data_IF_618599179635
#
_entry.id   IF_618599179635
#
_cell.length_a   1.000
_cell.length_b   1.000
_cell.length_c   1.000
_cell.angle_alpha   90.00
_cell.angle_beta   90.00
_cell.angle_gamma   90.00
#
_symmetry.space_group_name_H-M   'P 1'
#
loop_
_entity.id
_entity.type
_entity.pdbx_description
1 polymer ?
#
# COMPACT_ATOMS: atom_id res chain seq x y z
N UNK A 1 -43.81 45.02 7.08
CA UNK A 1 -42.71 44.33 6.37
C UNK A 1 -43.18 42.73 6.24
N UNK A 2 -42.69 42.49 5.07
CA UNK A 2 -43.14 41.08 4.53
C UNK A 2 -41.32 40.58 4.56
N UNK A 3 -40.69 39.78 5.60
CA UNK A 3 -39.63 39.12 5.68
C UNK A 3 -39.16 37.86 4.59
N UNK A 4 -38.91 38.24 3.49
CA UNK A 4 -38.45 37.36 2.76
C UNK A 4 -37.05 36.58 3.27
N UNK A 5 -37.26 35.55 3.52
CA UNK A 5 -36.76 34.71 3.86
C UNK A 5 -36.55 32.83 3.71
N UNK A 6 -36.91 32.64 2.45
CA UNK A 6 -36.52 31.43 2.00
C UNK A 6 -35.67 30.95 1.27
N UNK A 7 -34.84 31.77 0.62
CA UNK A 7 -34.26 31.87 -0.67
C UNK A 7 -32.58 31.21 -0.10
N UNK A 8 -32.03 31.59 1.72
CA UNK A 8 -30.89 31.01 1.85
C UNK A 8 -31.18 29.85 2.71
N UNK A 9 -32.17 28.73 3.01
CA UNK A 9 -32.02 27.41 3.14
C UNK A 9 -32.13 26.25 2.29
N UNK A 10 -33.07 27.21 0.80
CA UNK A 10 -33.14 26.03 -0.03
C UNK A 10 -31.24 25.46 -0.52
N UNK A 11 -30.06 27.00 -0.09
CA UNK A 11 -28.63 26.76 -0.82
C UNK A 11 -28.33 26.07 -0.04
N UNK A 12 -28.41 25.56 0.99
CA UNK A 12 -27.63 24.81 2.03
C UNK A 12 -27.62 23.00 1.50
N UNK A 13 -29.22 23.33 1.08
CA UNK A 13 -29.70 21.74 1.31
C UNK A 13 -28.89 21.13 -0.12
N UNK A 14 -28.45 22.03 -1.40
CA UNK A 14 -27.95 21.58 -2.85
C UNK A 14 -26.42 20.89 -2.24
N UNK A 15 -25.54 21.52 -1.44
CA UNK A 15 -24.59 20.94 -1.15
C UNK A 15 -24.05 19.69 -0.27
N UNK A 16 -25.26 19.83 0.25
CA UNK A 16 -25.28 17.85 1.03
C UNK A 16 -25.66 17.02 -0.01
N UNK A 17 -26.38 16.73 -1.58
CA UNK A 17 -26.38 15.69 -2.28
C UNK A 17 -24.83 15.45 -2.83
N UNK A 18 -24.28 16.23 -3.04
CA UNK A 18 -22.68 15.91 -3.88
C UNK A 18 -21.55 14.91 -2.99
N UNK A 19 -22.22 14.29 -2.14
CA UNK A 19 -21.42 13.32 -2.05
C UNK A 19 -20.73 12.17 -2.67
N UNK A 20 -19.97 12.65 -3.40
CA UNK A 20 -19.04 11.54 -4.42
C UNK A 20 -19.05 10.19 -3.59
N UNK A 21 -19.61 8.99 -3.93
CA UNK A 21 -19.26 7.78 -3.28
C UNK A 21 -17.82 7.50 -3.75
N UNK A 22 -16.95 8.08 -3.10
CA UNK A 22 -15.56 7.35 -3.53
C UNK A 22 -16.12 5.76 -3.35
N UNK A 23 -16.16 4.77 -4.17
CA UNK A 23 -16.65 3.46 -3.54
C UNK A 23 -15.03 2.62 -3.38
N UNK A 24 -14.65 2.69 -2.45
CA UNK A 24 -13.26 2.04 -2.14
C UNK A 24 -12.77 0.44 -3.12
N UNK A 25 -12.07 0.68 -4.06
CA UNK A 25 -11.35 -0.72 -5.00
C UNK A 25 -11.66 -1.66 -4.03
N UNK A 26 -11.92 -2.73 -4.18
CA UNK A 26 -11.42 -3.74 -3.22
C UNK A 26 -10.71 -4.69 -4.05
N UNK A 27 -10.03 -5.58 -3.53
CA UNK A 27 -8.93 -6.64 -4.36
C UNK A 27 -9.86 -7.78 -4.83
N UNK A 28 -9.93 -8.04 -5.97
CA UNK A 28 -10.80 -9.29 -6.22
C UNK A 28 -9.67 -10.50 -6.50
N UNK A 29 -8.01 -10.31 -6.89
CA UNK A 29 -6.92 -11.47 -7.55
C UNK A 29 -5.88 -10.85 -6.99
N UNK A 30 -5.49 -11.98 -6.37
CA UNK A 30 -3.29 -11.01 -6.21
C UNK A 30 -3.13 -12.80 -6.40
N UNK A 31 -1.93 -12.48 -7.53
CA UNK A 31 -0.78 -13.60 -7.45
C UNK A 31 0.55 -12.88 -6.60
N UNK A 32 1.37 -14.35 -6.26
CA UNK A 32 2.70 -14.06 -6.13
C UNK A 32 2.98 -14.83 -6.29
N UNK A 33 4.22 -14.35 -7.56
CA UNK A 33 5.11 -15.06 -8.58
C UNK A 33 6.24 -15.24 -8.13
N UNK A 34 7.02 -14.33 -7.32
CA UNK A 34 8.50 -14.52 -6.63
C UNK A 34 8.36 -14.02 -5.04
N UNK A 35 8.93 -14.68 -3.68
CA UNK A 35 8.70 -14.40 -2.73
C UNK A 35 10.36 -14.24 -2.41
N UNK A 36 10.71 -13.54 -1.39
CA UNK A 36 12.24 -13.72 -0.52
C UNK A 36 13.34 -13.24 -1.23
N UNK A 37 13.36 -11.86 -2.65
CA UNK A 37 14.06 -11.49 -3.63
C UNK A 37 14.76 -10.53 -2.60
N UNK A 38 15.65 -9.88 -2.96
CA UNK A 38 17.01 -9.18 -2.26
C UNK A 38 17.40 -8.06 -3.26
N UNK A 39 17.69 -6.69 -2.88
CA UNK A 39 18.32 -5.75 -4.21
C UNK A 39 19.62 -5.91 -4.28
N UNK A 40 20.52 -6.82 -3.38
CA UNK A 40 21.94 -6.96 -3.38
C UNK A 40 22.24 -8.66 -3.50
N UNK A 41 22.09 -9.38 -4.39
CA UNK A 41 22.26 -10.47 -4.58
C UNK A 41 23.51 -10.96 -4.32
N UNK A 42 24.53 -10.49 -4.25
CA UNK A 42 25.74 -10.88 -4.31
C UNK A 42 25.97 -10.88 -2.74
N UNK A 43 25.47 -10.98 -1.86
CA UNK A 43 25.23 -11.13 -0.44
C UNK A 43 24.67 -12.71 0.36
N UNK A 44 25.53 -13.03 0.36
CA UNK A 44 24.98 -14.77 0.75
C UNK A 44 23.64 -14.29 1.75
N UNK A 45 24.19 -13.88 2.55
CA UNK A 45 23.98 -13.57 4.16
C UNK A 45 21.89 -13.06 4.23
N UNK A 46 22.08 -11.65 3.40
CA UNK A 46 21.01 -10.82 3.20
C UNK A 46 20.16 -12.09 2.10
N UNK A 47 20.97 -12.71 0.99
CA UNK A 47 20.13 -13.76 0.38
C UNK A 47 19.48 -15.10 1.04
N UNK A 48 19.82 -15.15 2.33
CA UNK A 48 19.22 -16.41 3.05
C UNK A 48 18.62 -15.48 3.95
N UNK A 49 18.90 -14.22 4.39
CA UNK A 49 18.01 -13.68 5.19
C UNK A 49 16.34 -13.21 4.65
N UNK A 50 16.62 -12.74 3.71
CA UNK A 50 15.31 -12.27 2.88
C UNK A 50 14.77 -13.45 2.50
N UNK A 51 15.01 -15.02 2.10
CA UNK A 51 14.40 -15.86 1.88
C UNK A 51 12.94 -16.07 3.16
N UNK A 52 13.65 -15.65 4.15
CA UNK A 52 11.99 -16.09 5.16
C UNK A 52 11.10 -14.61 5.37
N UNK A 53 11.22 -14.03 4.53
CA UNK A 53 10.04 -12.91 3.67
C UNK A 53 9.42 -13.96 2.66
N UNK A 54 8.10 -14.12 3.37
CA UNK A 54 6.60 -15.36 2.56
C UNK A 54 5.77 -14.63 2.86
N UNK A 55 5.15 -13.60 2.40
CA UNK A 55 4.28 -13.13 2.47
C UNK A 55 2.86 -14.21 1.96
N UNK A 56 1.52 -14.46 2.64
CA UNK A 56 0.81 -15.25 1.50
C UNK A 56 0.03 -14.43 1.01
N UNK A 57 -1.33 -14.86 0.50
CA UNK A 57 -2.27 -14.43 -0.82
C UNK A 57 -2.68 -13.61 0.11
N UNK A 58 -3.35 -13.86 1.63
CA UNK A 58 -4.41 -13.33 2.17
C UNK A 58 -3.70 -12.09 3.08
N UNK A 59 -2.27 -12.23 3.50
CA UNK A 59 -1.73 -11.11 4.09
C UNK A 59 -1.41 -9.79 2.61
N UNK A 60 -1.08 -10.48 1.55
CA UNK A 60 -0.54 -9.48 0.58
C UNK A 60 -2.34 -8.45 0.08
N UNK A 61 -3.29 -9.57 0.05
CA UNK A 61 -4.56 -9.31 -0.60
C UNK A 61 -5.04 -8.01 0.98
N UNK A 62 -4.83 -8.35 2.08
CA UNK A 62 -5.44 -7.45 3.00
C UNK A 62 -4.22 -6.20 3.35
N UNK A 63 -3.23 -6.07 2.69
CA UNK A 63 -2.16 -5.29 3.11
C UNK A 63 -3.02 -3.99 1.60
N UNK A 64 -3.61 -4.97 0.41
CA UNK A 64 -3.93 -3.87 -0.52
C UNK A 64 -5.20 -3.39 -0.22
N UNK A 65 -5.98 -3.84 0.14
CA UNK A 65 -7.15 -3.12 1.06
C UNK A 65 -7.36 -2.63 1.85
N UNK A 66 -5.68 -2.17 2.51
CA UNK A 66 -5.66 -1.42 3.58
C UNK A 66 -4.33 -0.42 3.30
N UNK A 67 -3.65 -0.32 2.58
CA UNK A 67 -2.54 0.32 1.94
C UNK A 67 -2.73 2.16 1.33
N UNK A 68 -2.19 2.80 2.04
CA UNK A 68 -2.22 3.92 1.63
C UNK A 68 -1.34 4.76 0.91
N UNK A 69 -1.40 5.74 -0.21
CA UNK A 69 -0.19 6.32 -0.84
C UNK A 69 0.75 6.34 0.05
N UNK A 70 2.19 7.00 -0.11
CA UNK A 70 3.08 7.55 0.32
C UNK A 70 4.30 7.84 -0.70
N UNK A 71 5.27 9.30 -0.58
CA UNK A 71 6.50 9.86 -1.30
C UNK A 71 7.32 8.49 -1.07
N UNK A 72 8.18 8.57 -2.54
CA UNK A 72 8.90 8.00 -2.21
C UNK A 72 10.07 7.71 -1.45
N UNK A 73 10.64 8.92 -0.23
CA UNK A 73 11.43 8.97 0.62
C UNK A 73 11.03 7.60 1.79
N UNK A 74 9.78 7.65 2.23
CA UNK A 74 9.44 6.60 3.19
C UNK A 74 10.10 5.50 2.42
N UNK A 75 10.04 5.01 1.60
CA UNK A 75 10.22 3.89 0.52
C UNK A 75 11.82 3.55 0.70
N UNK A 76 12.41 4.50 0.65
CA UNK A 76 13.89 4.66 0.20
C UNK A 76 14.83 5.04 1.33
N UNK A 77 14.48 5.69 2.33
CA UNK A 77 14.72 5.74 3.96
C UNK A 77 14.07 5.88 5.13
N UNK A 78 12.85 6.04 5.27
CA UNK A 78 11.75 5.78 6.82
C UNK A 78 11.84 4.02 6.61
N UNK A 79 11.62 3.33 5.68
CA UNK A 79 10.86 2.25 5.73
C UNK A 79 11.83 1.06 5.05
N UNK A 80 12.79 1.69 4.22
CA UNK A 80 14.03 0.84 3.13
C UNK A 80 14.01 -0.14 3.91
N UNK A 81 13.99 -1.50 2.90
CA UNK A 81 13.61 -2.95 2.85
C UNK A 81 14.94 -3.76 2.29
N UNK A 82 15.67 -4.34 2.24
CA UNK A 82 15.88 -4.86 1.25
C UNK A 82 15.09 -5.82 0.65
N UNK A 83 14.54 -6.73 1.39
CA UNK A 83 13.85 -8.04 0.91
C UNK A 83 12.23 -7.66 0.67
N UNK A 84 11.84 -8.32 -0.82
CA UNK A 84 10.79 -8.14 -1.14
C UNK A 84 10.21 -9.63 -1.86
N UNK A 85 9.29 -9.06 -2.57
CA UNK A 85 7.99 -10.04 -3.28
C UNK A 85 7.62 -9.72 -4.07
N UNK A 86 7.27 -10.25 -5.22
CA UNK A 86 6.50 -9.70 -6.54
C UNK A 86 5.27 -10.05 -6.80
N UNK A 87 4.37 -9.75 -7.74
CA UNK A 87 3.41 -10.55 -8.45
C UNK A 87 2.65 -9.64 -8.90
N UNK A 88 1.28 -10.02 -9.00
CA UNK A 88 0.38 -8.99 -9.36
C UNK A 88 -0.95 -9.23 -9.13
N UNK A 89 -2.14 -7.84 -8.71
CA UNK A 89 -2.77 -7.42 -8.28
C UNK A 89 -3.95 -6.93 -9.13
N UNK A 90 -5.02 -7.24 -9.18
CA UNK A 90 -6.46 -7.09 -9.84
C UNK A 90 -7.88 -6.43 -8.89
N UNK A 91 -8.05 -5.68 -9.03
CA UNK A 91 -9.13 -5.03 -8.61
C UNK A 91 -10.58 -5.36 -9.03
N UNK A 92 -11.58 -5.08 -7.77
CA UNK A 92 -13.06 -4.97 -8.43
C UNK A 92 -13.26 -4.08 -9.20
N UNK A 93 -13.28 -3.67 -9.99
CA UNK A 93 -13.20 -1.89 -11.30
C UNK A 93 -12.52 -3.01 -11.97
N UNK A 94 -11.39 -4.06 -12.31
CA UNK A 94 -10.17 -4.25 -13.09
C UNK A 94 -9.78 -3.40 -13.44
N UNK A 95 -9.20 -2.90 -12.47
CA UNK A 95 -7.49 -2.18 -12.65
C UNK A 95 -6.61 -3.08 -12.05
N UNK A 96 -5.31 -3.59 -12.78
CA UNK A 96 -4.75 -4.17 -12.32
C UNK A 96 -3.00 -3.83 -12.69
N UNK A 97 -2.38 -4.73 -11.85
CA UNK A 97 -0.63 -3.78 -12.28
C UNK A 97 -0.04 -4.62 -11.48
N UNK A 98 1.20 -4.80 -11.75
CA UNK A 98 2.79 -5.34 -10.57
C UNK A 98 2.99 -4.66 -9.64
N UNK A 99 3.03 -5.55 -8.30
CA UNK A 99 4.07 -4.89 -7.31
C UNK A 99 5.27 -5.67 -7.11
N UNK A 100 6.08 -5.06 -6.35
CA UNK A 100 7.08 -4.85 -5.73
C UNK A 100 7.09 -4.72 -4.23
N UNK A 101 6.42 -5.51 -3.11
CA UNK A 101 5.97 -5.39 -2.00
C UNK A 101 7.56 -5.91 -1.12
N UNK A 102 7.72 -4.74 -0.26
CA UNK A 102 8.94 -4.88 0.72
C UNK A 102 8.60 -5.59 1.72
N UNK A 103 9.44 -6.42 2.78
CA UNK A 103 8.63 -6.74 4.19
C UNK A 103 8.69 -5.81 5.14
N UNK A 104 9.35 -4.55 5.05
CA UNK A 104 9.40 -3.43 5.76
C UNK A 104 7.93 -2.75 5.56
N UNK A 105 7.10 -3.36 5.02
CA UNK A 105 5.38 -2.56 4.37
C UNK A 105 5.21 -1.57 3.65
N UNK A 106 6.32 -1.25 2.57
CA UNK A 106 6.25 -0.33 1.45
C UNK A 106 6.11 -0.81 0.92
N UNK A 107 5.36 -0.77 -0.87
CA UNK A 107 5.37 -1.42 -2.07
C UNK A 107 5.50 -0.35 -3.20
N UNK A 108 5.63 -0.37 -4.36
CA UNK A 108 5.32 0.15 -5.48
C UNK A 108 4.65 -0.89 -6.13
N UNK A 109 3.64 -0.44 -7.09
CA UNK A 109 2.12 -1.00 -7.54
C UNK A 109 2.89 0.15 -9.10
N UNK A 110 3.05 -0.82 -10.10
CA UNK A 110 2.90 -0.53 -11.27
C UNK A 110 1.72 -0.94 -11.99
N UNK A 111 1.11 -0.07 -12.22
CA UNK A 111 -0.21 -0.20 -13.19
C UNK A 111 0.17 -0.59 -14.57
N UNK A 112 -0.85 -1.25 -14.69
CA UNK A 112 -0.80 -2.02 -16.31
C UNK A 112 -0.57 -1.29 -17.21
N UNK A 113 -2.08 0.07 -17.07
CA UNK A 113 -2.49 1.26 -17.90
C UNK A 113 -1.10 2.41 -17.77
N UNK A 114 0.01 2.08 -17.51
CA UNK A 114 0.88 3.14 -16.88
C UNK A 114 0.85 4.13 -15.56
N UNK A 115 2.19 4.41 -15.30
CA UNK A 115 2.54 5.03 -13.69
C UNK A 115 2.74 4.34 -12.38
N UNK A 116 2.80 4.30 -11.83
CA UNK A 116 3.04 3.30 -10.44
C UNK A 116 2.83 4.72 -9.32
N UNK A 117 2.85 4.20 -8.29
CA UNK A 117 2.34 4.63 -7.07
C UNK A 117 2.82 3.57 -5.77
N UNK A 118 3.81 4.53 -4.89
CA UNK A 118 4.11 3.93 -3.63
C UNK A 118 2.93 3.47 -2.69
N UNK A 119 3.15 2.55 -1.64
CA UNK A 119 2.19 2.27 -1.07
C UNK A 119 2.21 1.85 0.37
N UNK A 120 1.86 2.47 1.87
CA UNK A 120 2.00 1.78 2.92
C UNK A 120 1.23 1.28 3.88
N UNK A 121 1.22 0.23 4.19
CA UNK A 121 0.53 -0.50 5.53
C UNK A 121 1.50 -1.37 6.90
N UNK A 122 1.24 -0.50 8.05
CA UNK A 122 2.55 -1.11 8.82
C UNK A 122 1.88 -2.48 9.65
N UNK A 123 0.22 -2.60 9.23
CA UNK A 123 -0.26 -3.98 10.35
C UNK A 123 -0.42 -4.97 9.24
N UNK A 124 0.56 -5.47 8.31
CA UNK A 124 0.32 -6.70 7.83
C UNK A 124 0.58 -7.89 7.85
N UNK A 125 1.17 -8.23 9.33
CA UNK A 125 1.43 -9.47 9.74
C UNK A 125 2.23 -10.30 9.35
N UNK A 126 2.73 -9.93 8.43
CA UNK A 126 3.92 -10.85 8.01
C UNK A 126 5.09 -10.86 8.91
N UNK A 127 5.83 -11.97 8.51
CA UNK A 127 7.63 -12.00 9.28
C UNK A 127 8.28 -11.22 8.55
N UNK A 128 8.55 -9.98 8.87
CA UNK A 128 9.59 -9.04 8.24
C UNK A 128 11.08 -9.26 9.24
N UNK A 129 12.14 -9.82 8.38
CA UNK A 129 13.51 -10.33 8.45
C UNK A 129 14.48 -9.14 9.05
N UNK A 130 13.81 -7.59 8.71
CA UNK A 130 14.32 -6.96 9.02
C UNK A 130 13.74 -5.80 9.69
N UNK A 131 12.71 -6.51 10.87
CA UNK A 131 12.28 -5.52 12.04
C UNK A 131 13.28 -4.97 12.70
N UNK A 132 12.31 -3.93 13.34
CA UNK A 132 13.43 -2.94 14.35
C UNK A 132 14.65 -2.55 13.89
N UNK A 133 14.44 -2.27 12.61
CA UNK A 133 15.50 -1.77 12.04
C UNK A 133 15.05 -0.35 11.35
N UNK A 134 13.48 0.03 11.24
CA UNK A 134 12.86 1.12 10.89
C UNK A 134 12.86 2.13 11.86
N UNK A 135 12.15 3.45 11.11
CA UNK A 135 11.78 4.42 12.23
C UNK A 135 12.67 5.50 12.31
N UNK A 136 12.87 7.05 11.65
CA UNK A 136 13.66 7.47 11.96
C UNK A 136 13.90 8.51 13.27
N UNK A 137 12.48 8.04 14.30
CA UNK A 137 12.84 8.43 15.68
C UNK A 137 13.66 7.36 16.73
N UNK A 138 13.54 7.66 17.77
CA UNK A 138 14.29 6.91 19.26
C UNK A 138 13.52 5.65 19.24
N UNK A 139 12.37 5.46 18.97
CA UNK A 139 11.86 4.13 18.93
C UNK A 139 11.85 3.35 17.68
N UNK A 140 12.47 2.36 17.78
CA UNK A 140 12.37 1.26 16.32
C UNK A 140 11.24 0.83 16.33
N UNK A 141 10.90 0.75 14.81
CA UNK A 141 9.34 0.19 14.65
C UNK A 141 9.68 -1.64 14.49
N UNK A 142 9.21 -2.16 15.26
CA UNK A 142 9.00 -3.84 15.16
C UNK A 142 7.26 -4.10 14.98
#
# INVERSE_FOLDING_TARGET
MVNSRPAKLLLALVFLTLQTTTQARTVRKVTIDETGLNLDTQDSNLTEGCKKFKPTINQVRHYFEKAYPIENYTVTTERYSPCYTTGTITFSDNSSGKFQLYSGGTSTLFWSRGGAVNLLYKKNKWHDPFACNYGLGNEQEC
#
